data_IF_493610967571
#
_entry.id   IF_493610967571
#
_cell.length_a   1.000
_cell.length_b   1.000
_cell.length_c   1.000
_cell.angle_alpha   90.00
_cell.angle_beta   90.00
_cell.angle_gamma   90.00
#
_symmetry.space_group_name_H-M   'P 1'
#
loop_
_entity.id
_entity.type
_entity.pdbx_description
1 polymer ?
#
# COMPACT_ATOMS: atom_id res chain seq x y z
N UNK A 1 4.25 37.03 -25.41
CA UNK A 1 3.23 35.55 -26.34
C UNK A 1 4.91 34.65 -25.66
N UNK A 2 5.83 35.01 -25.48
CA UNK A 2 6.99 33.89 -25.50
C UNK A 2 7.07 33.66 -23.79
N UNK A 3 6.21 33.98 -22.54
CA UNK A 3 6.72 33.41 -21.88
C UNK A 3 5.25 32.50 -21.39
N UNK A 4 4.17 32.15 -22.49
CA UNK A 4 2.96 31.38 -22.46
C UNK A 4 4.10 30.23 -23.23
N UNK A 5 5.07 30.23 -24.16
CA UNK A 5 5.33 28.70 -24.39
C UNK A 5 7.06 28.18 -23.36
N UNK A 6 7.33 28.81 -22.66
CA UNK A 6 8.09 28.19 -21.83
C UNK A 6 7.87 27.36 -20.88
N UNK A 7 6.68 27.63 -20.54
CA UNK A 7 5.71 26.71 -19.22
C UNK A 7 5.20 26.09 -19.39
N UNK A 8 4.58 26.09 -21.32
CA UNK A 8 3.42 24.84 -21.63
C UNK A 8 4.99 24.02 -22.06
N UNK A 9 6.48 24.12 -22.10
CA UNK A 9 7.05 23.51 -22.57
C UNK A 9 7.81 22.59 -21.05
N UNK A 10 7.90 22.94 -20.00
CA UNK A 10 7.54 22.62 -18.82
C UNK A 10 6.59 21.51 -18.41
N UNK A 11 5.45 22.08 -18.85
CA UNK A 11 3.99 21.62 -17.74
C UNK A 11 4.03 20.03 -18.70
N UNK A 12 4.50 20.15 -20.14
CA UNK A 12 4.49 18.69 -21.23
C UNK A 12 5.63 18.03 -20.52
N UNK A 13 7.37 18.43 -19.75
CA UNK A 13 8.12 18.06 -19.67
C UNK A 13 7.86 16.84 -18.34
N UNK A 14 7.19 17.92 -17.36
CA UNK A 14 6.80 16.89 -16.05
C UNK A 14 5.46 16.23 -15.99
N UNK A 15 4.63 16.32 -17.25
CA UNK A 15 3.65 15.16 -17.40
C UNK A 15 3.95 13.72 -18.25
N UNK A 16 5.39 14.14 -18.88
CA UNK A 16 5.99 12.91 -19.66
C UNK A 16 7.08 12.33 -19.26
N UNK A 17 7.74 13.18 -18.05
CA UNK A 17 9.35 12.55 -17.57
C UNK A 17 8.90 11.28 -16.58
N UNK A 18 7.59 10.84 -16.28
CA UNK A 18 6.87 9.97 -15.67
C UNK A 18 5.59 9.25 -16.22
N UNK A 19 5.40 9.62 -17.67
CA UNK A 19 4.66 8.73 -18.74
C UNK A 19 5.14 7.70 -19.17
N UNK A 20 5.45 6.64 -18.77
CA UNK A 20 6.38 5.79 -19.18
C UNK A 20 6.17 3.77 -18.70
N UNK A 21 5.18 3.40 -18.33
CA UNK A 21 4.57 2.48 -17.98
C UNK A 21 3.41 1.69 -18.85
N UNK A 22 3.61 1.89 -20.31
CA UNK A 22 2.56 1.10 -21.03
C UNK A 22 2.85 -0.20 -20.78
N UNK A 23 1.13 -0.73 -20.52
CA UNK A 23 1.42 -2.49 -19.95
C UNK A 23 1.92 -3.19 -20.34
N UNK A 24 2.60 -4.07 -19.44
CA UNK A 24 3.01 -5.36 -19.43
C UNK A 24 2.15 -6.17 -19.25
N UNK A 25 0.58 -6.70 -19.86
CA UNK A 25 -0.05 -7.79 -20.20
C UNK A 25 -0.09 -8.68 -18.59
N UNK A 26 -0.97 -8.83 -18.30
CA UNK A 26 -1.62 -9.82 -16.92
C UNK A 26 -0.47 -11.22 -16.97
N UNK A 27 -0.23 -11.96 -16.33
CA UNK A 27 0.38 -13.16 -16.10
C UNK A 27 -0.26 -13.31 -14.66
N UNK A 28 -1.48 -14.35 -14.64
CA UNK A 28 -1.94 -14.78 -13.13
C UNK A 28 -0.95 -15.31 -12.27
N UNK A 29 -1.52 -14.54 -10.95
CA UNK A 29 -0.91 -15.26 -9.83
C UNK A 29 -1.99 -15.86 -8.89
N UNK A 30 -2.49 -17.03 -10.00
CA UNK A 30 -3.23 -17.60 -8.97
C UNK A 30 -2.53 -18.99 -9.26
N UNK A 31 -0.88 -19.20 -8.28
CA UNK A 31 -0.20 -20.46 -8.17
C UNK A 31 0.35 -20.00 -7.31
N UNK A 32 -0.23 -20.29 -5.91
CA UNK A 32 0.32 -19.90 -4.64
C UNK A 32 -0.27 -20.31 -3.56
N UNK A 33 -1.55 -20.11 -3.80
CA UNK A 33 -2.73 -21.05 -2.65
C UNK A 33 -1.70 -22.31 -2.75
N UNK A 34 -1.76 -23.31 -1.55
CA UNK A 34 -1.78 -24.74 -1.72
C UNK A 34 -3.13 -25.24 -1.97
N UNK A 35 -3.26 -26.19 -3.18
CA UNK A 35 -4.75 -26.75 -3.28
C UNK A 35 -5.04 -27.07 -1.96
N UNK A 36 -6.27 -27.73 -1.71
CA UNK A 36 -6.76 -28.48 -0.77
C UNK A 36 -6.38 -29.09 0.67
N UNK A 37 -6.14 -28.80 1.56
CA UNK A 37 -6.19 -30.13 2.66
C UNK A 37 -7.49 -30.23 3.21
N UNK A 38 -8.58 -30.74 2.56
CA UNK A 38 -8.34 -32.00 2.50
C UNK A 38 -7.80 -32.47 4.10
N UNK A 39 -8.90 -32.75 4.25
CA UNK A 39 -8.67 -33.44 5.70
C UNK A 39 -7.51 -34.44 6.57
N UNK A 40 -7.29 -34.28 8.21
CA UNK A 40 -6.32 -34.73 8.68
C UNK A 40 -5.95 -36.06 8.30
N UNK A 41 -5.04 -36.25 7.43
CA UNK A 41 -4.60 -37.62 7.20
C UNK A 41 -3.45 -38.25 7.95
N UNK A 42 -4.30 -39.12 8.45
CA UNK A 42 -3.56 -40.62 10.03
C UNK A 42 -2.22 -41.00 9.42
N UNK A 43 -1.38 -40.67 10.29
CA UNK A 43 0.01 -41.41 10.35
C UNK A 43 -0.09 -42.84 10.70
N UNK A 44 0.79 -43.60 10.11
CA UNK A 44 1.01 -45.15 10.15
C UNK A 44 1.50 -45.34 10.94
N UNK A 45 1.06 -45.84 12.14
CA UNK A 45 1.89 -46.66 13.48
C UNK A 45 1.56 -48.01 13.54
N UNK A 46 2.88 -48.67 13.25
CA UNK A 46 3.05 -50.17 13.58
C UNK A 46 2.51 -50.70 15.11
N UNK A 47 1.99 -51.06 15.27
CA UNK A 47 1.76 -52.26 16.66
C UNK A 47 2.28 -52.18 17.77
N UNK A 48 1.84 -52.13 18.60
CA UNK A 48 0.62 -53.69 18.81
C UNK A 48 -0.72 -53.60 20.08
N UNK A 49 -1.48 -54.40 19.48
CA UNK A 49 -2.94 -54.65 20.19
C UNK A 49 -2.62 -54.73 21.61
N UNK A 50 -3.56 -53.67 22.14
CA UNK A 50 -4.32 -53.74 23.14
C UNK A 50 -6.31 -53.52 22.81
N UNK A 51 -7.21 -54.46 23.65
CA UNK A 51 -8.22 -54.12 23.51
C UNK A 51 -8.88 -53.11 24.05
N UNK A 52 -9.42 -51.46 24.05
CA UNK A 52 -10.26 -51.06 24.45
C UNK A 52 -11.67 -51.31 24.41
N UNK A 53 -11.99 -50.87 25.72
CA UNK A 53 -13.67 -51.12 26.01
C UNK A 53 -14.57 -50.16 25.04
N UNK A 54 -16.23 -50.90 24.92
CA UNK A 54 -16.32 -49.88 24.08
C UNK A 54 -17.43 -48.88 25.26
N UNK A 55 -16.93 -47.52 24.88
CA UNK A 55 -18.26 -46.15 25.19
C UNK A 55 -17.74 -45.06 25.92
N UNK A 56 -17.13 -44.32 25.18
CA UNK A 56 -17.51 -42.67 24.93
C UNK A 56 -17.74 -42.19 24.30
N UNK A 57 -18.41 -41.22 23.34
CA UNK A 57 -18.42 -40.87 22.53
C UNK A 57 -16.95 -39.47 22.72
N UNK A 58 -16.23 -39.48 21.60
CA UNK A 58 -15.06 -38.27 21.75
C UNK A 58 -15.35 -37.04 21.85
N UNK A 59 -15.73 -36.50 22.28
CA UNK A 59 -15.72 -34.78 22.40
C UNK A 59 -15.13 -33.80 21.50
N UNK A 60 -15.43 -33.38 20.30
CA UNK A 60 -15.00 -32.80 19.47
C UNK A 60 -13.60 -32.04 19.88
N UNK A 61 -12.11 -32.54 19.51
CA UNK A 61 -11.28 -31.80 20.22
C UNK A 61 -10.58 -30.43 20.12
N UNK A 62 -10.69 -29.69 20.94
CA UNK A 62 -10.81 -28.69 21.07
C UNK A 62 -9.56 -28.00 19.48
N UNK A 63 -9.66 -27.32 18.93
CA UNK A 63 -8.41 -26.93 18.33
C UNK A 63 -7.46 -26.37 18.90
N UNK A 64 -5.82 -26.82 19.01
CA UNK A 64 -4.83 -26.45 19.94
C UNK A 64 -4.38 -25.15 19.59
N UNK A 65 -4.06 -24.39 20.26
CA UNK A 65 -3.38 -22.79 20.57
C UNK A 65 -2.85 -22.83 19.20
N UNK A 66 -1.76 -23.19 17.99
CA UNK A 66 -1.13 -23.30 17.17
C UNK A 66 -2.56 -23.35 16.26
N UNK A 67 -3.52 -23.86 16.04
CA UNK A 67 -4.28 -24.33 14.80
C UNK A 67 -5.31 -23.08 14.92
N UNK A 68 -5.53 -22.60 16.49
CA UNK A 68 -6.43 -21.65 16.50
C UNK A 68 -6.18 -20.40 15.58
N UNK A 69 -4.48 -19.78 16.29
CA UNK A 69 -3.70 -18.97 15.95
C UNK A 69 -3.75 -19.20 14.15
N UNK A 70 -3.45 -20.02 13.70
CA UNK A 70 -3.29 -20.05 12.04
C UNK A 70 -5.16 -19.39 11.54
N UNK A 71 -5.65 -20.30 12.03
CA UNK A 71 -7.23 -19.97 11.32
C UNK A 71 -7.27 -18.66 11.71
N UNK A 72 -7.25 -17.73 12.58
CA UNK A 72 -7.43 -16.76 12.54
C UNK A 72 -6.83 -15.97 11.80
N UNK A 73 -5.35 -16.28 11.89
CA UNK A 73 -3.97 -15.97 10.96
C UNK A 73 -4.81 -15.52 9.65
N UNK A 74 -5.02 -16.75 8.92
CA UNK A 74 -6.07 -16.57 7.68
C UNK A 74 -6.77 -15.99 7.54
N UNK A 75 -8.28 -16.21 8.46
CA UNK A 75 -9.43 -15.45 8.17
C UNK A 75 -9.20 -13.93 8.08
N UNK A 76 -8.34 -13.44 9.15
CA UNK A 76 -7.80 -12.01 8.63
C UNK A 76 -7.21 -11.94 7.47
N UNK A 77 -6.31 -12.42 6.97
CA UNK A 77 -5.55 -12.13 5.50
C UNK A 77 -6.73 -12.18 4.78
N UNK A 78 -7.58 -13.29 4.52
CA UNK A 78 -8.90 -13.26 3.67
C UNK A 78 -9.69 -11.91 3.13
N UNK A 79 -9.32 -11.32 4.68
CA UNK A 79 -10.53 -10.11 4.90
C UNK A 79 -9.54 -8.80 4.23
N UNK A 80 -8.43 -9.23 3.97
CA UNK A 80 -7.33 -7.76 3.80
C UNK A 80 -7.01 -7.08 5.37
N UNK A 81 -7.26 -7.49 6.66
CA UNK A 81 -6.48 -7.46 7.62
C UNK A 81 -4.95 -7.97 8.28
N UNK A 82 -4.05 -7.26 7.39
CA UNK A 82 -2.87 -8.27 7.60
C UNK A 82 -2.09 -7.93 8.40
N UNK A 83 -2.63 -6.71 9.41
CA UNK A 83 -2.06 -6.40 10.79
C UNK A 83 -2.50 -7.74 11.66
N UNK A 84 -4.20 -7.93 12.04
CA UNK A 84 -4.19 -8.55 12.22
C UNK A 84 -4.03 -10.38 12.15
N UNK A 85 -3.63 -10.23 11.06
CA UNK A 85 -3.10 -11.43 10.36
C UNK A 85 -1.60 -12.15 11.24
N UNK A 86 -0.91 -10.98 10.80
CA UNK A 86 0.25 -11.12 11.29
C UNK A 86 0.59 -11.62 13.20
N UNK A 87 -0.39 -10.75 13.69
CA UNK A 87 -0.17 -10.99 14.98
C UNK A 87 -0.68 -12.16 15.62
N UNK A 88 -1.72 -12.88 14.83
CA UNK A 88 -2.01 -14.40 14.60
C UNK A 88 -0.90 -15.40 14.06
N UNK A 89 -0.01 -15.01 13.29
CA UNK A 89 0.65 -16.10 12.85
C UNK A 89 1.82 -15.86 13.43
N UNK A 90 2.25 -14.99 14.79
CA UNK A 90 3.17 -14.47 15.66
C UNK A 90 2.96 -15.52 16.60
N UNK A 91 1.37 -14.99 17.24
CA UNK A 91 0.81 -16.29 18.10
C UNK A 91 1.16 -17.89 18.02
N UNK A 92 1.06 -18.01 16.46
CA UNK A 92 1.16 -19.41 16.17
C UNK A 92 2.83 -19.61 16.22
N UNK A 93 3.58 -19.37 16.10
CA UNK A 93 4.72 -19.50 15.97
C UNK A 93 5.09 -19.33 17.07
N UNK A 94 4.75 -18.72 18.39
CA UNK A 94 5.37 -18.57 19.53
C UNK A 94 4.78 -20.39 20.36
N UNK A 95 3.54 -20.79 19.82
CA UNK A 95 2.80 -22.37 20.06
C UNK A 95 3.46 -22.86 20.08
N UNK A 96 4.73 -23.02 18.03
CA UNK A 96 5.05 -23.55 18.02
C UNK A 96 6.19 -23.26 17.04
N UNK A 97 7.35 -23.04 18.32
CA UNK A 97 8.89 -22.87 17.45
C UNK A 97 9.37 -23.25 16.58
N UNK A 98 10.07 -22.43 15.64
CA UNK A 98 10.29 -23.21 14.29
C UNK A 98 9.46 -23.59 12.90
N UNK A 99 7.74 -23.52 13.23
CA UNK A 99 6.81 -24.34 12.35
C UNK A 99 6.99 -23.15 10.85
N UNK A 100 7.58 -23.99 9.66
CA UNK A 100 8.02 -23.37 8.45
C UNK A 100 6.37 -22.69 8.05
N UNK A 101 5.26 -23.22 8.40
CA UNK A 101 4.12 -22.69 7.80
C UNK A 101 4.01 -21.37 8.18
N UNK A 102 3.70 -21.17 9.70
CA UNK A 102 3.86 -19.90 10.66
C UNK A 102 4.85 -18.75 9.98
N UNK A 103 5.88 -19.08 10.09
CA UNK A 103 7.05 -18.12 9.66
C UNK A 103 7.04 -17.53 7.85
N UNK A 104 6.40 -18.95 7.17
CA UNK A 104 6.11 -17.99 5.92
C UNK A 104 4.60 -17.19 5.61
N UNK A 105 3.67 -17.53 6.77
CA UNK A 105 2.91 -16.47 6.76
C UNK A 105 3.08 -15.07 7.06
N UNK A 106 3.77 -14.96 8.46
CA UNK A 106 4.61 -13.73 8.47
C UNK A 106 5.22 -13.17 7.84
N UNK A 107 5.94 -13.66 6.86
CA UNK A 107 6.68 -13.26 5.63
C UNK A 107 5.72 -12.35 4.88
N UNK A 108 4.62 -13.47 4.14
CA UNK A 108 3.95 -13.00 3.16
C UNK A 108 3.28 -11.93 3.79
N UNK A 109 2.69 -11.82 5.24
CA UNK A 109 1.52 -10.70 5.30
C UNK A 109 2.42 -9.11 5.52
N UNK A 110 3.80 -9.74 5.87
CA UNK A 110 5.19 -8.61 5.85
C UNK A 110 5.24 -7.67 4.35
N UNK A 111 5.09 -8.22 3.54
CA UNK A 111 5.30 -8.12 1.68
C UNK A 111 3.76 -7.48 1.99
N UNK A 112 2.53 -7.63 2.04
CA UNK A 112 1.17 -7.42 2.05
C UNK A 112 1.14 -5.86 2.89
N UNK A 113 1.51 -6.00 4.14
CA UNK A 113 1.31 -4.40 4.61
C UNK A 113 2.15 -3.67 3.95
N UNK A 114 3.78 -3.63 3.56
CA UNK A 114 4.57 -2.70 2.77
C UNK A 114 3.76 -2.10 1.19
N UNK A 115 3.68 -3.81 0.71
CA UNK A 115 2.57 -3.36 -0.87
C UNK A 115 1.30 -2.53 -0.76
N UNK A 116 0.54 -2.46 0.86
CA UNK A 116 -0.73 -1.84 1.01
C UNK A 116 -0.44 -0.68 1.12
N UNK A 117 0.60 -0.21 1.93
CA UNK A 117 1.15 1.23 2.12
C UNK A 117 1.78 1.76 0.82
N UNK A 118 2.57 1.31 0.10
CA UNK A 118 3.05 2.58 -1.28
C UNK A 118 1.85 2.07 -1.87
N UNK A 119 0.50 1.00 -2.07
CA UNK A 119 -0.52 1.44 -2.85
C UNK A 119 -1.01 2.66 -2.30
N UNK A 120 -1.08 2.97 -1.17
CA UNK A 120 -2.14 4.12 -0.05
C UNK A 120 -1.39 5.46 -1.00
N UNK A 121 -0.38 5.61 -0.57
CA UNK A 121 0.91 6.68 -1.02
C UNK A 121 1.01 6.83 -2.50
N UNK A 122 0.74 5.87 -3.19
CA UNK A 122 1.01 6.39 -4.70
C UNK A 122 -0.57 6.59 -4.98
N UNK A 123 -1.96 6.35 -4.62
CA UNK A 123 -2.49 7.01 -4.35
C UNK A 123 -3.01 8.39 -4.11
N UNK A 124 -2.29 8.51 -3.23
CA UNK A 124 -1.90 10.29 -2.51
C UNK A 124 -0.63 10.68 -3.17
N UNK A 125 0.30 10.38 -3.49
CA UNK A 125 0.69 11.37 -5.14
C UNK A 125 0.29 11.85 -6.08
N UNK A 126 -0.96 10.54 -6.69
CA UNK A 126 -1.68 10.85 -7.70
C UNK A 126 -2.64 11.91 -7.65
N UNK A 127 -3.04 12.00 -6.74
CA UNK A 127 -4.10 13.11 -6.41
C UNK A 127 -3.65 14.34 -6.34
N UNK A 128 -2.44 14.69 -5.12
CA UNK A 128 -1.83 15.68 -5.37
C UNK A 128 -1.35 15.71 -6.43
N UNK A 129 -0.76 15.18 -7.40
CA UNK A 129 -0.44 15.36 -9.00
C UNK A 129 -1.70 16.15 -9.58
N UNK A 130 -2.74 15.45 -9.60
CA UNK A 130 -4.16 15.90 -9.83
C UNK A 130 -4.57 16.98 -9.80
N UNK A 131 -4.37 17.53 -8.32
CA UNK A 131 -4.52 18.96 -7.89
C UNK A 131 -3.30 20.12 -8.36
N UNK A 132 -2.22 19.66 -8.38
CA UNK A 132 -1.40 20.84 -8.74
C UNK A 132 -1.41 20.91 -10.27
N UNK A 133 -1.90 20.06 -11.05
CA UNK A 133 -2.05 20.26 -12.52
C UNK A 133 -3.50 21.07 -12.80
N UNK A 134 -3.97 20.70 -12.29
CA UNK A 134 -5.57 21.81 -11.91
C UNK A 134 -4.93 23.36 -11.37
N UNK A 135 -4.37 23.69 -10.51
CA UNK A 135 -4.22 24.88 -9.43
C UNK A 135 -3.32 25.51 -10.70
N UNK A 136 -2.45 25.17 -11.55
CA UNK A 136 -1.77 25.26 -12.68
C UNK A 136 -2.42 26.00 -13.76
N UNK A 137 -3.57 25.47 -14.07
CA UNK A 137 -4.33 25.33 -15.20
C UNK A 137 -5.10 26.30 -15.33
N UNK A 138 -5.49 26.72 -13.72
CA UNK A 138 -6.47 27.86 -13.42
C UNK A 138 -5.54 28.88 -12.94
N UNK A 139 -4.14 28.98 -13.01
CA UNK A 139 -2.98 29.99 -12.30
C UNK A 139 -3.08 30.33 -11.21
N UNK A 140 -3.64 29.38 -10.80
CA UNK A 140 -3.58 29.30 -8.52
C UNK A 140 -2.28 29.08 -7.89
N UNK A 141 -1.46 30.05 -8.21
CA UNK A 141 0.09 29.65 -7.68
C UNK A 141 -0.09 29.45 -6.61
N UNK A 142 -0.92 30.41 -5.67
CA UNK A 142 -0.90 29.55 -4.29
C UNK A 142 -1.05 28.45 -3.65
N UNK A 143 -2.22 27.76 -4.79
CA UNK A 143 -2.19 26.34 -4.22
C UNK A 143 -1.62 25.33 -4.99
N UNK A 144 -0.94 25.70 -6.09
CA UNK A 144 0.16 25.10 -7.16
C UNK A 144 1.52 25.11 -5.89
N UNK A 145 1.83 26.22 -5.22
CA UNK A 145 2.80 26.09 -4.74
C UNK A 145 2.50 25.31 -2.90
N UNK A 146 0.84 25.12 -2.37
CA UNK A 146 1.15 24.29 -1.31
C UNK A 146 0.81 22.74 -2.05
N UNK A 147 0.38 22.73 -2.85
CA UNK A 147 0.60 21.11 -3.37
C UNK A 147 1.79 20.56 -3.10
N UNK A 148 2.83 21.72 -4.45
CA UNK A 148 4.01 20.91 -4.32
C UNK A 148 4.83 21.11 -3.18
N UNK A 149 4.53 21.78 -1.89
CA UNK A 149 5.26 21.15 -0.45
C UNK A 149 4.68 20.22 -0.11
N UNK A 150 3.25 20.03 -0.24
CA UNK A 150 2.71 18.69 0.27
C UNK A 150 3.28 17.22 -0.23
N UNK A 151 3.85 17.74 -1.72
CA UNK A 151 4.36 16.51 -2.43
C UNK A 151 5.21 16.22 -1.79
N UNK A 152 6.39 17.38 -1.62
CA UNK A 152 7.71 17.18 -1.27
C UNK A 152 7.95 15.87 0.25
N UNK A 153 7.03 16.11 0.90
CA UNK A 153 6.59 15.19 2.08
C UNK A 153 6.56 13.59 1.68
N UNK A 154 6.34 13.25 0.75
CA UNK A 154 6.41 12.24 0.03
C UNK A 154 7.55 11.55 -0.86
N UNK A 155 8.93 12.14 -1.05
CA UNK A 155 9.37 11.88 -1.61
C UNK A 155 10.85 12.02 -0.92
N UNK A 156 11.86 10.88 -0.41
CA UNK A 156 12.89 11.15 0.52
C UNK A 156 13.61 12.71 -0.18
N UNK A 157 14.50 12.75 0.85
CA UNK A 157 15.35 14.12 1.06
C UNK A 157 16.44 13.88 -0.15
N UNK A 158 16.96 13.22 -0.28
CA UNK A 158 17.46 12.28 -1.18
C UNK A 158 17.28 12.45 -2.65
N UNK A 159 16.33 12.47 -2.92
CA UNK A 159 15.62 11.84 -4.27
C UNK A 159 15.80 12.98 -4.84
N UNK A 160 16.05 12.60 -6.70
CA UNK A 160 16.30 13.69 -7.56
C UNK A 160 14.63 14.62 -7.75
N UNK A 161 13.83 13.68 -7.14
CA UNK A 161 11.98 14.14 -7.56
C UNK A 161 11.92 14.77 -6.48
N UNK A 162 12.41 15.09 -5.10
CA UNK A 162 11.76 16.01 -4.68
C UNK A 162 13.20 17.44 -4.50
N UNK A 163 14.12 16.91 -5.06
CA UNK A 163 15.05 18.41 -6.01
C UNK A 163 14.11 18.92 -7.18
N UNK A 164 13.85 18.43 -7.87
CA UNK A 164 12.86 18.95 -8.88
C UNK A 164 11.73 19.80 -8.18
N UNK A 165 11.05 19.15 -7.56
CA UNK A 165 9.83 19.81 -6.89
C UNK A 165 10.31 21.34 -6.25
N UNK A 166 11.08 21.07 -5.26
CA UNK A 166 11.99 22.31 -4.59
C UNK A 166 12.40 23.32 -5.68
N UNK A 167 13.11 22.87 -6.31
CA UNK A 167 13.37 23.89 -7.82
C UNK A 167 12.10 24.72 -8.67
N UNK A 168 11.08 23.72 -8.32
CA UNK A 168 9.87 23.78 -9.18
C UNK A 168 9.28 25.35 -8.41
N UNK A 169 9.19 24.52 -7.19
CA UNK A 169 8.49 25.49 -6.11
C UNK A 169 8.93 26.94 -6.07
N UNK A 170 10.32 27.08 -6.34
CA UNK A 170 11.02 27.88 -6.11
C UNK A 170 10.32 29.02 -7.46
N UNK A 171 10.32 28.57 -8.68
CA UNK A 171 9.81 29.25 -9.82
C UNK A 171 8.73 29.51 -9.69
N UNK A 172 7.43 29.01 -8.32
CA UNK A 172 6.31 29.58 -7.92
C UNK A 172 5.96 30.91 -7.82
N UNK A 173 7.22 30.41 -6.48
CA UNK A 173 7.63 32.19 -5.78
C UNK A 173 7.91 33.12 -6.47
N UNK A 174 8.74 33.26 -7.31
CA UNK A 174 8.71 33.82 -8.45
C UNK A 174 7.19 34.68 -9.62
N UNK A 175 6.62 33.66 -9.64
CA UNK A 175 5.37 34.51 -9.94
C UNK A 175 4.48 35.07 -8.81
N UNK A 176 4.30 34.51 -7.43
CA UNK A 176 3.51 34.76 -6.64
C UNK A 176 4.15 36.63 -6.25
N UNK A 177 5.51 36.05 -6.04
CA UNK A 177 6.53 37.76 -5.90
C UNK A 177 5.85 38.86 -6.86
N UNK A 178 5.88 38.80 -8.09
CA UNK A 178 5.64 39.10 -9.34
C UNK A 178 4.24 40.16 -8.97
N UNK A 179 3.63 39.55 -8.63
CA UNK A 179 1.90 40.01 -8.87
C UNK A 179 1.63 40.57 -7.75
N UNK A 180 1.09 41.51 -7.55
CA UNK A 180 0.97 42.85 -6.06
C UNK A 180 -0.15 42.36 -6.20
N UNK A 181 -1.43 41.35 -6.25
CA UNK A 181 -2.42 41.36 -5.14
C UNK A 181 -3.03 39.63 -4.74
N UNK A 182 -1.61 38.92 -4.78
CA UNK A 182 -1.48 37.87 -3.85
C UNK A 182 -2.38 37.52 -2.52
N UNK A 183 -3.36 38.70 -2.22
CA UNK A 183 -4.18 38.61 -0.63
C UNK A 183 -5.22 38.03 -1.54
N UNK A 184 -5.51 38.23 -2.75
CA UNK A 184 -7.31 38.10 -3.46
C UNK A 184 -7.20 36.58 -3.51
N UNK A 185 -6.01 35.83 -4.19
CA UNK A 185 -6.34 34.65 -4.73
C UNK A 185 -5.80 33.56 -3.04
N UNK A 186 -5.73 33.77 -2.13
CA UNK A 186 -5.47 32.73 -0.64
C UNK A 186 -6.20 32.13 -0.12
N UNK A 187 -7.95 32.38 -1.00
CA UNK A 187 -9.01 31.30 -0.13
C UNK A 187 -8.22 29.92 -0.16
N UNK A 188 -7.75 29.25 0.49
CA UNK A 188 -7.33 28.27 0.84
C UNK A 188 -7.90 27.04 -0.19
N UNK A 189 -7.10 26.53 -1.20
CA UNK A 189 -6.99 25.56 -2.11
C UNK A 189 -8.66 24.74 -1.98
N UNK A 190 -9.59 25.29 -2.24
CA UNK A 190 -10.76 25.16 -1.82
C UNK A 190 -11.34 24.19 -2.47
N UNK A 191 -11.50 22.33 -1.31
CA UNK A 191 -11.92 21.77 -2.20
C UNK A 191 -12.74 21.30 -3.12
N UNK A 192 -11.89 21.51 -4.53
CA UNK A 192 -12.72 20.84 -5.64
C UNK A 192 -12.15 18.91 -5.31
N UNK A 193 -13.52 18.57 -4.49
CA UNK A 193 -14.35 17.11 -5.07
C UNK A 193 -15.52 17.79 -4.35
N UNK A 194 -16.67 17.32 -4.81
CA UNK A 194 -17.45 16.11 -5.25
C UNK A 194 -17.99 16.24 -6.89
N UNK A 195 -18.10 15.08 -7.44
CA UNK A 195 -19.60 14.44 -7.49
C UNK A 195 -19.69 13.50 -6.78
#
# INVERSE_FOLDING_TARGET
MVVRYKMKRLMVLMVLMLGGWMGAQGSGWADGMPPGMAQPQTAPTSAPTAPPAPGAPARPAQPDAYTRAMLLGYAAAEQGDYQTALINFRRALAARPNDRYAQAAIRNMESFIVEQREAARRREIATLQARLTAAVGQTDWSCAAATVDQLTTYFPATSLERAQLVAYRGEITGFLEARSNVETWSTVCLGLGQP
#
